data_IF_755539840067
#
_entry.id   IF_755539840067
#
_cell.length_a   1.000
_cell.length_b   1.000
_cell.length_c   1.000
_cell.angle_alpha   90.00
_cell.angle_beta   90.00
_cell.angle_gamma   90.00
#
_symmetry.space_group_name_H-M   'P 1'
#
loop_
_entity.id
_entity.type
_entity.pdbx_description
1 polymer ?
#
# COMPACT_ATOMS: atom_id res chain seq x y z
N UNK A 1 -4.66 -0.82 50.28
CA UNK A 1 -4.18 -0.15 48.49
C UNK A 1 -4.26 -1.83 48.08
N UNK A 2 -5.54 -1.70 47.19
CA UNK A 2 -6.01 -3.03 46.64
C UNK A 2 -5.36 -2.95 45.05
N UNK A 3 -4.57 -3.55 44.57
CA UNK A 3 -4.30 -3.75 43.26
C UNK A 3 -5.64 -3.91 42.23
N UNK A 4 -5.68 -3.22 40.99
CA UNK A 4 -6.48 -3.30 40.18
C UNK A 4 -5.78 -3.82 39.13
N UNK A 5 -5.87 -5.47 39.39
CA UNK A 5 -5.57 -6.47 38.32
C UNK A 5 -7.03 -6.32 36.56
N UNK A 6 -6.29 -5.42 35.73
CA UNK A 6 -6.94 -4.74 34.75
C UNK A 6 -6.22 -6.18 33.74
N UNK A 7 -7.17 -7.29 33.62
CA UNK A 7 -7.26 -8.27 32.35
C UNK A 7 -7.34 -7.67 31.14
N UNK A 8 -6.69 -7.87 29.93
CA UNK A 8 -6.45 -7.09 28.89
C UNK A 8 -7.89 -8.05 27.74
N UNK A 9 -8.05 -9.37 28.24
CA UNK A 9 -8.96 -10.58 27.58
C UNK A 9 -10.13 -11.01 28.66
N UNK A 10 -10.81 -10.09 29.43
CA UNK A 10 -12.09 -10.33 29.82
C UNK A 10 -12.74 -10.18 29.35
N UNK A 11 -13.42 -11.32 28.23
CA UNK A 11 -14.77 -11.18 27.61
C UNK A 11 -15.71 -11.37 27.77
N UNK A 12 -16.08 -11.64 29.08
CA UNK A 12 -17.32 -11.62 29.99
C UNK A 12 -18.02 -10.45 29.87
N UNK A 13 -18.25 -9.77 28.61
CA UNK A 13 -19.42 -8.48 29.02
C UNK A 13 -20.67 -9.54 28.54
N UNK A 14 -21.79 -9.60 28.78
CA UNK A 14 -22.90 -9.62 28.55
C UNK A 14 -22.95 -9.27 26.70
N UNK A 15 -23.11 -10.31 25.85
CA UNK A 15 -23.55 -10.20 24.65
C UNK A 15 -24.31 -9.25 24.29
N UNK A 16 -23.99 -7.88 24.05
CA UNK A 16 -24.20 -6.47 23.27
C UNK A 16 -24.27 -6.74 21.92
N UNK A 17 -25.02 -7.93 21.61
CA UNK A 17 -25.66 -7.63 20.28
C UNK A 17 -24.39 -7.17 19.29
N UNK A 18 -23.74 -8.15 18.37
CA UNK A 18 -23.01 -8.02 16.98
C UNK A 18 -24.20 -7.61 16.10
N UNK A 19 -25.28 -7.14 16.14
CA UNK A 19 -26.16 -6.76 15.51
C UNK A 19 -25.65 -5.58 14.40
N UNK A 20 -25.92 -5.15 13.49
CA UNK A 20 -25.30 -4.31 12.68
C UNK A 20 -26.20 -3.35 13.29
N UNK A 21 -26.21 -1.76 13.08
CA UNK A 21 -26.51 -0.85 13.35
C UNK A 21 -27.70 -0.95 12.30
N UNK A 22 -28.88 0.09 12.26
CA UNK A 22 -29.61 -0.11 10.94
C UNK A 22 -29.04 1.57 10.48
N UNK A 23 -29.39 1.97 9.58
CA UNK A 23 -28.98 2.82 8.72
C UNK A 23 -29.22 4.08 9.49
N UNK A 24 -30.75 3.69 10.07
CA UNK A 24 -30.96 5.30 10.23
C UNK A 24 -30.54 5.56 11.86
N UNK A 25 -30.39 4.36 12.61
CA UNK A 25 -29.18 4.93 13.85
C UNK A 25 -28.28 4.86 13.60
N UNK A 26 -27.63 5.56 12.34
CA UNK A 26 -25.93 5.77 11.79
C UNK A 26 -26.48 7.35 11.66
N UNK A 27 -27.89 7.63 11.82
CA UNK A 27 -27.95 9.40 11.21
C UNK A 27 -27.66 10.52 12.00
N UNK A 28 -26.25 10.06 12.69
CA UNK A 28 -25.66 11.78 12.97
C UNK A 28 -24.88 11.78 12.06
N UNK A 29 -25.15 13.23 11.13
CA UNK A 29 -24.39 13.85 9.83
C UNK A 29 -23.09 13.78 10.69
N UNK A 30 -22.14 12.84 9.83
CA UNK A 30 -20.36 13.27 10.31
C UNK A 30 -20.07 14.25 10.32
N UNK A 31 -19.70 14.54 11.51
CA UNK A 31 -19.13 15.89 11.68
C UNK A 31 -17.35 15.90 11.37
N UNK A 32 -17.26 15.89 9.79
CA UNK A 32 -16.19 16.73 9.19
C UNK A 32 -15.62 18.11 9.75
N UNK A 33 -14.67 17.64 10.97
CA UNK A 33 -14.10 18.69 11.46
C UNK A 33 -13.62 19.38 9.78
N UNK A 34 -12.85 20.25 9.66
CA UNK A 34 -12.35 20.94 7.87
C UNK A 34 -10.82 19.84 7.65
N UNK A 35 -11.28 19.01 6.74
CA UNK A 35 -10.05 17.78 6.65
C UNK A 35 -8.64 18.65 6.56
N UNK A 36 -7.91 18.01 7.41
CA UNK A 36 -6.65 18.30 7.59
C UNK A 36 -5.81 18.42 5.91
N UNK A 37 -5.73 19.41 5.69
CA UNK A 37 -5.32 20.19 3.88
C UNK A 37 -4.16 19.18 3.86
N UNK A 38 -4.18 18.17 3.37
CA UNK A 38 -3.27 17.36 2.73
C UNK A 38 -2.27 18.11 1.77
N UNK A 39 -1.21 18.63 1.77
CA UNK A 39 -0.59 19.26 0.54
C UNK A 39 0.70 17.84 0.16
N UNK A 40 0.29 18.00 -1.29
CA UNK A 40 1.19 17.10 -1.97
C UNK A 40 3.21 17.45 -1.91
N UNK A 41 3.23 16.52 -1.42
CA UNK A 41 4.62 16.70 -1.33
C UNK A 41 5.68 17.02 -2.35
N UNK A 42 5.06 16.95 -3.97
CA UNK A 42 5.58 17.46 -5.22
C UNK A 42 3.91 17.65 -5.99
N UNK A 43 4.25 18.58 -6.67
CA UNK A 43 2.91 18.63 -7.50
C UNK A 43 3.74 18.37 -8.99
N UNK A 44 3.78 16.94 -9.04
CA UNK A 44 4.06 16.15 -10.64
C UNK A 44 2.95 15.57 -11.07
N UNK A 45 2.84 16.35 -12.28
CA UNK A 45 1.88 15.50 -13.55
C UNK A 45 1.42 14.21 -13.72
N UNK A 46 0.41 13.75 -12.45
CA UNK A 46 0.48 12.57 -12.25
C UNK A 46 -0.33 11.59 -13.41
N UNK A 47 -0.21 11.14 -13.99
CA UNK A 47 -1.45 10.35 -14.88
C UNK A 47 -1.63 8.24 -14.35
N UNK A 48 -2.31 8.06 -13.88
CA UNK A 48 -2.40 6.36 -13.17
C UNK A 48 -2.08 5.54 -14.44
N UNK A 49 -1.28 5.23 -13.80
CA UNK A 49 -0.95 3.49 -14.98
C UNK A 49 -1.87 2.62 -14.59
N UNK A 50 -2.54 2.11 -15.46
CA UNK A 50 -3.65 1.33 -16.18
C UNK A 50 -2.66 -0.46 -16.13
N UNK A 51 -3.17 -0.59 -14.86
CA UNK A 51 -2.59 -2.06 -14.21
C UNK A 51 -3.54 -3.37 -15.52
N UNK A 52 -2.86 -4.34 -16.46
CA UNK A 52 -3.71 -4.69 -16.91
C UNK A 52 -3.72 -6.43 -16.45
N UNK A 53 -4.44 -7.31 -16.66
CA UNK A 53 -4.71 -8.45 -16.91
C UNK A 53 -3.05 -9.15 -16.46
N UNK A 54 -2.22 -8.73 -17.55
CA UNK A 54 -1.11 -9.20 -18.06
C UNK A 54 0.12 -8.99 -17.08
N UNK A 55 -0.40 -7.86 -16.66
CA UNK A 55 0.51 -7.30 -15.83
C UNK A 55 1.22 -7.72 -14.33
N UNK A 56 2.52 -8.19 -13.90
CA UNK A 56 2.76 -9.05 -12.60
C UNK A 56 2.93 -8.00 -11.99
N UNK A 57 2.16 -8.06 -10.69
CA UNK A 57 2.41 -7.38 -9.40
C UNK A 57 3.03 -8.12 -8.43
N UNK A 58 2.89 -9.52 -7.63
CA UNK A 58 3.87 -10.26 -6.34
C UNK A 58 4.40 -11.42 -7.37
N UNK A 59 5.87 -11.21 -7.87
CA UNK A 59 6.94 -11.91 -8.23
C UNK A 59 6.77 -12.75 -7.36
N UNK A 60 6.95 -14.28 -7.98
CA UNK A 60 7.22 -16.09 -7.01
C UNK A 60 8.38 -15.88 -6.71
N UNK A 61 8.82 -15.96 -5.64
CA UNK A 61 9.78 -16.39 -4.35
C UNK A 61 10.24 -14.94 -4.13
N UNK A 62 11.11 -15.24 -2.97
CA UNK A 62 11.67 -14.06 -1.87
C UNK A 62 12.87 -13.32 -2.30
N UNK A 63 13.67 -14.32 -3.31
CA UNK A 63 14.46 -13.30 -4.04
C UNK A 63 14.21 -12.72 -5.37
N UNK A 64 13.04 -13.28 -6.07
CA UNK A 64 12.43 -12.30 -7.06
C UNK A 64 11.65 -10.89 -6.66
N UNK A 65 10.89 -11.14 -5.21
CA UNK A 65 10.69 -10.38 -4.67
C UNK A 65 11.03 -8.59 -4.24
N UNK A 66 12.52 -9.20 -3.54
CA UNK A 66 13.53 -8.58 -3.75
C UNK A 66 14.13 -7.64 -4.44
N UNK A 67 14.59 -8.53 -5.28
CA UNK A 67 15.05 -7.82 -7.07
C UNK A 67 14.10 -7.12 -7.38
N UNK A 68 12.79 -7.35 -7.62
CA UNK A 68 11.70 -6.48 -8.14
C UNK A 68 11.92 -4.91 -7.10
N UNK A 69 11.83 -4.96 -6.14
CA UNK A 69 11.85 -3.97 -4.79
C UNK A 69 12.92 -3.61 -5.88
N UNK A 70 14.46 -3.75 -5.70
CA UNK A 70 15.43 -3.26 -5.79
C UNK A 70 15.49 -2.24 -7.14
N UNK A 71 14.75 -3.33 -8.12
CA UNK A 71 14.57 -2.71 -9.19
C UNK A 71 13.73 -1.53 -8.86
N UNK A 72 12.88 -1.40 -8.53
CA UNK A 72 11.65 -0.34 -8.29
C UNK A 72 12.44 0.85 -7.82
N UNK A 73 12.56 0.74 -6.81
CA UNK A 73 13.69 1.67 -5.96
C UNK A 73 14.62 2.35 -6.70
N UNK A 74 15.26 2.18 -7.42
CA UNK A 74 16.59 2.29 -8.02
C UNK A 74 16.16 2.90 -9.48
N UNK A 75 14.95 2.32 -10.10
CA UNK A 75 14.03 3.36 -11.37
C UNK A 75 13.53 4.41 -10.52
N UNK A 76 12.64 4.44 -8.75
CA UNK A 76 12.26 5.89 -8.89
C UNK A 76 13.30 7.25 -8.67
N UNK A 77 14.46 6.58 -8.02
CA UNK A 77 15.35 7.68 -7.73
C UNK A 77 15.81 7.78 -8.72
N UNK A 78 15.90 7.05 -9.80
CA UNK A 78 16.77 7.70 -11.52
C UNK A 78 15.25 8.88 -11.97
N UNK A 79 14.10 8.34 -12.32
CA UNK A 79 13.01 9.29 -12.43
C UNK A 79 13.00 10.37 -12.06
N UNK A 80 13.25 10.42 -10.63
CA UNK A 80 13.13 11.77 -9.78
C UNK A 80 14.41 12.80 -10.37
N UNK A 81 16.23 12.11 -10.05
CA UNK A 81 16.67 12.70 -10.27
C UNK A 81 16.60 12.91 -12.05
N UNK A 82 16.10 12.66 -12.82
CA UNK A 82 15.48 13.07 -14.41
C UNK A 82 14.49 13.73 -14.60
N UNK A 83 13.81 14.19 -13.71
CA UNK A 83 12.49 14.75 -13.44
C UNK A 83 11.37 14.43 -14.49
N UNK A 84 11.62 13.51 -15.06
CA UNK A 84 10.81 12.89 -16.26
C UNK A 84 9.97 11.94 -15.61
N UNK A 85 8.44 11.71 -16.65
CA UNK A 85 7.54 10.47 -16.17
C UNK A 85 7.55 9.57 -16.77
N UNK A 86 7.34 8.03 -15.92
CA UNK A 86 7.89 7.26 -16.12
C UNK A 86 6.95 6.87 -17.58
N UNK A 87 7.11 5.96 -18.26
CA UNK A 87 6.92 5.23 -19.32
C UNK A 87 6.62 4.02 -19.27
N UNK A 88 5.02 2.97 -19.66
CA UNK A 88 4.51 1.90 -19.64
C UNK A 88 5.08 0.80 -19.02
N UNK A 89 6.23 0.62 -19.94
CA UNK A 89 7.20 -0.90 -19.14
C UNK A 89 7.86 -0.05 -17.81
N UNK A 90 7.97 1.00 -17.20
CA UNK A 90 8.85 1.36 -16.37
C UNK A 90 7.98 1.43 -14.86
N UNK A 91 6.52 1.85 -15.49
CA UNK A 91 5.72 1.93 -14.40
C UNK A 91 5.47 -0.13 -14.01
N UNK A 92 5.37 -0.73 -15.29
CA UNK A 92 5.45 -2.24 -15.03
C UNK A 92 6.30 -3.07 -13.97
N UNK A 93 7.32 -2.36 -13.94
CA UNK A 93 8.58 -2.42 -13.25
C UNK A 93 8.11 -1.77 -11.87
N UNK A 94 7.75 -0.53 -11.32
CA UNK A 94 7.23 0.17 -10.26
C UNK A 94 5.95 -0.91 -9.24
N UNK A 95 4.95 -0.93 -10.49
CA UNK A 95 3.65 -1.63 -9.51
C UNK A 95 4.31 -3.47 -9.07
N UNK A 96 5.54 -3.48 -9.50
CA UNK A 96 6.04 -4.82 -8.68
C UNK A 96 6.11 -4.90 -7.21
N UNK A 97 6.97 -3.98 -7.20
CA UNK A 97 6.90 -3.04 -5.63
C UNK A 97 6.33 -4.03 -4.81
N UNK A 98 6.54 -4.90 -4.06
CA UNK A 98 5.89 -5.71 -2.84
C UNK A 98 5.64 -5.59 -1.67
N UNK A 99 6.38 -4.53 -1.29
CA UNK A 99 6.94 -3.71 0.35
C UNK A 99 8.00 -5.07 1.18
N UNK A 100 8.09 -4.87 2.01
CA UNK A 100 9.23 -5.95 2.77
C UNK A 100 8.81 -7.06 3.85
N UNK A 101 7.36 -6.87 3.85
CA UNK A 101 6.30 -7.76 5.16
C UNK A 101 6.85 -9.24 4.58
N UNK A 102 6.89 -10.00 3.36
CA UNK A 102 7.14 -11.13 3.06
C UNK A 102 8.45 -11.47 3.29
N UNK A 103 9.59 -10.47 3.01
CA UNK A 103 11.05 -10.79 2.89
C UNK A 103 12.07 -9.96 3.61
N UNK A 104 11.39 -10.40 5.40
CA UNK A 104 12.58 -10.03 6.71
C UNK A 104 13.71 -10.43 6.01
N UNK A 105 14.09 -11.56 5.54
CA UNK A 105 15.67 -12.24 5.17
C UNK A 105 16.39 -11.25 4.50
N UNK A 106 15.93 -10.19 3.19
CA UNK A 106 16.73 -9.07 2.97
C UNK A 106 17.74 -8.69 4.24
N UNK A 107 17.36 -8.27 4.92
CA UNK A 107 17.51 -7.34 6.36
C UNK A 107 18.51 -7.95 7.77
N UNK A 108 18.63 -9.74 7.12
CA UNK A 108 19.19 -10.08 8.20
C UNK A 108 20.54 -10.71 7.82
N UNK A 109 22.07 -10.15 7.93
CA UNK A 109 23.27 -9.83 7.64
C UNK A 109 23.88 -11.86 7.82
N UNK A 110 23.28 -12.30 8.45
CA UNK A 110 23.88 -13.91 8.95
C UNK A 110 23.56 -14.89 8.30
N UNK A 111 22.25 -14.49 7.10
CA UNK A 111 21.66 -14.91 6.20
C UNK A 111 22.59 -15.13 5.10
N UNK A 112 23.82 -16.21 5.04
CA UNK A 112 24.50 -16.62 3.49
C UNK A 112 23.83 -16.62 2.74
N UNK A 113 22.26 -17.14 2.61
CA UNK A 113 21.42 -17.37 1.17
C UNK A 113 21.03 -16.11 0.54
N UNK A 114 21.06 -15.19 1.21
CA UNK A 114 20.48 -13.58 0.56
C UNK A 114 21.82 -12.46 0.98
N UNK A 115 22.96 -12.67 1.26
CA UNK A 115 24.20 -12.33 1.24
C UNK A 115 24.28 -11.05 0.59
N UNK A 116 23.98 -11.23 -1.00
CA UNK A 116 24.00 -10.78 -2.26
C UNK A 116 22.55 -9.73 -1.87
N UNK A 117 21.98 -10.01 -1.93
CA UNK A 117 20.36 -9.28 -1.42
C UNK A 117 20.25 -8.12 -0.55
N UNK A 118 21.02 -8.79 0.72
CA UNK A 118 21.22 -7.42 1.65
C UNK A 118 22.24 -6.68 1.29
N UNK A 119 23.07 -6.43 1.01
CA UNK A 119 24.30 -5.63 0.30
C UNK A 119 23.95 -4.87 -0.45
N UNK A 120 22.98 -5.70 -1.64
CA UNK A 120 22.28 -4.29 -2.51
C UNK A 120 21.41 -3.12 -2.35
N UNK A 121 20.51 -4.09 -1.41
CA UNK A 121 19.35 -3.59 -0.46
C UNK A 121 20.60 -2.30 0.32
N UNK A 122 21.53 -2.35 1.05
CA UNK A 122 21.96 -1.25 1.66
C UNK A 122 22.66 -0.20 0.82
N UNK A 123 23.15 -0.67 -0.37
CA UNK A 123 23.76 -0.31 -1.55
C UNK A 123 22.39 1.42 -2.12
N UNK A 124 21.72 0.99 -2.29
CA UNK A 124 20.08 1.29 -2.61
C UNK A 124 19.75 2.01 -1.57
N UNK A 125 19.60 1.69 -0.87
CA UNK A 125 19.13 3.03 0.41
C UNK A 125 19.69 3.38 1.09
N UNK A 126 19.62 4.89 1.19
CA UNK A 126 19.90 5.98 2.55
C UNK A 126 19.60 5.02 3.83
N UNK A 127 20.09 5.63 5.00
CA UNK A 127 20.47 5.29 6.50
C UNK A 127 18.69 5.31 6.66
N UNK A 128 18.28 6.16 6.36
CA UNK A 128 16.43 6.53 6.97
C UNK A 128 15.49 5.71 5.82
N UNK A 129 15.44 5.46 4.73
CA UNK A 129 15.08 4.45 4.12
C UNK A 129 15.20 2.83 4.52
N UNK A 130 16.34 2.86 4.56
CA UNK A 130 16.62 1.45 5.26
C UNK A 130 16.47 0.95 6.14
N UNK A 131 16.03 2.18 7.44
CA UNK A 131 15.48 2.03 8.69
C UNK A 131 13.83 1.72 8.65
N UNK A 132 13.58 2.73 7.67
CA UNK A 132 11.67 2.43 7.50
C UNK A 132 11.36 1.08 6.86
N UNK A 133 12.39 0.75 5.80
CA UNK A 133 11.70 -0.47 4.97
C UNK A 133 11.90 -1.46 5.92
N UNK A 134 13.24 -1.32 6.53
CA UNK A 134 13.72 -3.00 7.69
C UNK A 134 12.04 -2.78 8.92
N UNK A 135 11.76 -1.39 9.08
CA UNK A 135 10.49 -1.49 10.07
C UNK A 135 8.92 -2.05 9.67
N UNK A 136 8.77 -2.11 8.30
CA UNK A 136 8.05 -2.20 7.41
C UNK A 136 8.31 -3.68 7.27
N UNK A 137 8.94 -4.38 7.51
CA UNK A 137 8.65 -6.02 7.47
C UNK A 137 7.88 -6.62 8.70
N UNK A 138 7.18 -6.54 9.38
CA UNK A 138 6.41 -6.00 10.21
C UNK A 138 4.85 -6.26 9.83
N UNK A 139 4.50 -5.28 9.13
CA UNK A 139 3.00 -4.45 8.52
C UNK A 139 3.11 -4.12 7.13
N UNK A 140 4.09 -4.07 6.30
CA UNK A 140 3.77 -4.01 4.95
C UNK A 140 3.08 -5.08 3.93
N UNK A 141 2.09 -5.70 3.85
CA UNK A 141 1.37 -6.84 3.02
C UNK A 141 0.46 -5.91 2.00
N UNK A 142 1.01 -5.97 0.91
CA UNK A 142 -0.73 -5.83 -0.48
C UNK A 142 -1.50 -6.68 -0.44
N UNK A 143 -2.84 -5.93 -0.86
CA UNK A 143 -3.64 -6.63 -1.40
C UNK A 143 -3.35 -7.68 -2.52
N UNK A 144 -3.77 -9.09 -2.87
CA UNK A 144 -3.80 -10.10 -3.84
C UNK A 144 -4.39 -9.05 -5.11
N UNK A 145 -4.19 -9.91 -5.92
CA UNK A 145 -4.91 -9.07 -6.95
C UNK A 145 -6.03 -9.94 -7.04
N UNK A 146 -6.29 -10.75 -7.11
CA UNK A 146 -7.83 -11.40 -7.12
C UNK A 146 -8.80 -10.43 -6.15
N UNK A 147 -8.38 -10.14 -5.17
CA UNK A 147 -8.62 -9.44 -4.12
C UNK A 147 -9.12 -7.75 -4.30
N UNK A 148 -8.71 -7.24 -4.89
CA UNK A 148 -8.92 -6.07 -5.83
C UNK A 148 -10.04 -6.28 -6.87
N UNK A 149 -9.46 -7.55 -7.71
CA UNK A 149 -10.76 -7.31 -8.78
C UNK A 149 -12.27 -7.80 -8.39
N UNK A 150 -11.88 -8.29 -7.00
CA UNK A 150 -13.46 -8.80 -6.38
C UNK A 150 -14.02 -7.36 -5.63
N UNK A 151 -13.49 -6.84 -5.30
CA UNK A 151 -13.47 -5.70 -4.29
C UNK A 151 -14.31 -4.58 -5.65
N UNK A 152 -13.41 -4.88 -6.82
CA UNK A 152 -13.94 -3.34 -7.92
C UNK A 152 -15.27 -4.42 -8.11
N UNK A 153 -15.26 -5.69 -8.09
CA UNK A 153 -16.94 -6.44 -8.96
C UNK A 153 -17.69 -5.91 -8.06
N UNK A 154 -17.36 -6.01 -6.34
CA UNK A 154 -18.27 -5.48 -5.45
C UNK A 154 -19.06 -3.95 -5.96
N UNK A 155 -17.99 -3.24 -6.16
CA UNK A 155 -18.43 -1.84 -6.19
C UNK A 155 -19.25 -1.83 -7.98
N UNK A 156 -19.16 -2.19 -8.72
CA UNK A 156 -19.49 -2.82 -9.84
C UNK A 156 -21.80 -3.19 -9.48
N UNK A 157 -21.71 -4.11 -8.51
CA UNK A 157 -22.36 -4.61 -8.25
C UNK A 157 -23.67 -4.00 -7.59
N UNK A 158 -22.86 -2.78 -6.58
CA UNK A 158 -23.36 -2.23 -5.77
C UNK A 158 -23.53 -0.37 -6.64
N UNK A 159 -23.34 -0.78 -8.25
CA UNK A 159 -23.58 0.38 -8.97
C UNK A 159 -22.93 1.30 -8.72
N UNK A 160 -21.95 1.49 -8.35
CA UNK A 160 -20.48 2.60 -8.39
C UNK A 160 -20.02 2.64 -9.87
N UNK A 161 -20.69 3.76 -10.35
CA UNK A 161 -20.30 4.07 -11.87
C UNK A 161 -19.19 5.15 -11.25
N UNK A 162 -18.48 5.71 -10.47
CA UNK A 162 -17.54 6.97 -10.34
C UNK A 162 -17.81 8.06 -9.01
N UNK A 163 -16.93 8.84 -8.77
CA UNK A 163 -17.47 9.50 -7.56
C UNK A 163 -15.88 9.63 -7.00
N UNK A 164 -15.57 10.23 -5.73
CA UNK A 164 -14.49 10.20 -4.92
C UNK A 164 -14.28 9.03 -3.61
N UNK A 165 -13.08 8.47 -4.06
CA UNK A 165 -12.63 7.42 -3.40
C UNK A 165 -11.35 7.69 -2.60
N UNK A 166 -10.99 6.93 -1.56
CA UNK A 166 -10.15 7.18 -0.53
C UNK A 166 -9.39 5.82 -0.37
N UNK A 167 -7.94 6.05 -0.79
CA UNK A 167 -7.37 4.95 -0.23
C UNK A 167 -5.85 4.96 0.73
N UNK A 168 -6.00 4.83 1.89
CA UNK A 168 -5.41 5.17 2.85
C UNK A 168 -4.28 3.88 3.32
N UNK A 169 -3.40 3.93 2.56
CA UNK A 169 -2.28 2.93 2.60
C UNK A 169 -2.19 2.57 1.30
N UNK A 170 -2.11 3.29 -0.12
CA UNK A 170 -1.87 3.40 -1.36
C UNK A 170 -0.86 2.17 -1.48
N UNK A 171 0.03 2.35 -1.41
CA UNK A 171 1.40 1.78 -1.45
C UNK A 171 1.71 2.28 -2.79
N UNK A 172 2.14 1.39 -3.48
CA UNK A 172 2.60 1.83 -5.43
C UNK A 172 0.63 2.30 -6.15
N UNK A 173 0.01 1.99 -5.30
CA UNK A 173 -1.41 2.02 -5.97
C UNK A 173 -2.29 1.12 -6.81
N UNK A 174 -2.01 0.05 -6.19
CA UNK A 174 -2.79 -1.27 -6.74
C UNK A 174 -4.21 -0.77 -7.31
N UNK A 175 -5.17 -0.75 -6.55
CA UNK A 175 -6.33 -0.35 -6.12
C UNK A 175 -6.79 0.84 -7.63
N UNK A 176 -6.13 1.87 -7.17
CA UNK A 176 -5.91 2.75 -8.29
C UNK A 176 -5.56 2.51 -9.42
N UNK A 177 -5.10 1.56 -10.30
CA UNK A 177 -4.11 1.41 -11.42
C UNK A 177 -4.93 0.05 -11.69
N UNK A 178 -6.03 -0.34 -11.00
CA UNK A 178 -7.06 -1.41 -10.97
C UNK A 178 -8.35 -1.23 -11.43
N UNK A 179 -8.55 0.30 -10.99
CA UNK A 179 -10.24 0.53 -11.41
C UNK A 179 -10.32 0.09 -12.84
N UNK A 180 -11.81 -0.13 -12.53
CA UNK A 180 -12.50 -0.73 -13.76
C UNK A 180 -12.67 0.82 -14.93
N UNK A 181 -12.24 0.40 -16.41
CA UNK A 181 -12.75 1.46 -17.35
C UNK A 181 -13.80 2.10 -17.06
N UNK A 182 -15.34 1.93 -16.62
CA UNK A 182 -16.13 1.73 -16.67
C UNK A 182 -16.50 2.57 -15.36
N UNK A 183 -15.42 2.74 -14.76
CA UNK A 183 -15.70 3.73 -12.92
C UNK A 183 -14.89 4.71 -13.33
N UNK A 184 -15.59 6.01 -13.33
CA UNK A 184 -15.10 7.46 -13.54
C UNK A 184 -14.50 7.97 -11.86
N UNK A 185 -13.98 7.58 -11.07
CA UNK A 185 -12.90 7.72 -10.13
C UNK A 185 -12.04 9.23 -9.71
N UNK A 186 -12.19 10.22 -9.15
CA UNK A 186 -10.61 10.47 -8.24
C UNK A 186 -10.51 9.79 -7.43
N UNK A 187 -8.97 9.74 -6.71
CA UNK A 187 -8.56 9.45 -5.56
C UNK A 187 -8.16 9.94 -4.48
N UNK A 188 -8.40 10.26 -3.51
CA UNK A 188 -7.59 10.71 -2.59
C UNK A 188 -6.57 9.82 -1.44
N UNK A 189 -5.54 9.41 -2.30
CA UNK A 189 -4.57 8.53 -1.82
C UNK A 189 -3.30 8.98 -1.02
N UNK A 190 -3.37 8.04 0.41
CA UNK A 190 -2.40 8.82 1.82
C UNK A 190 -1.44 6.90 1.78
N UNK A 191 0.08 7.47 1.82
CA UNK A 191 0.55 6.65 2.24
C UNK A 191 1.79 6.87 3.05
N UNK A 192 2.42 6.28 4.11
CA UNK A 192 3.13 6.26 5.12
C UNK A 192 4.52 6.17 4.72
N UNK A 193 4.78 5.04 4.20
CA UNK A 193 5.81 4.71 3.34
C UNK A 193 6.70 5.71 2.43
N UNK A 194 7.79 6.17 2.59
CA UNK A 194 8.02 7.57 1.61
C UNK A 194 8.47 6.84 0.01
N UNK A 195 9.21 5.70 -0.04
CA UNK A 195 9.42 4.52 -1.38
C UNK A 195 8.27 4.67 -1.88
N UNK A 196 7.27 3.92 -1.43
CA UNK A 196 6.05 3.76 -2.37
C UNK A 196 4.81 4.78 -2.34
N UNK A 197 5.10 5.83 -1.36
CA UNK A 197 4.22 6.97 -1.76
C UNK A 197 4.76 8.21 -2.69
N UNK A 198 5.75 7.61 -3.60
CA UNK A 198 6.17 8.73 -4.04
C UNK A 198 6.37 8.34 -5.67
#
# INVERSE_FOLDING_TARGET
>A
MEALNFDLFDLEAPEDSLALPSLESLGREPRFTSPAALKPIADIPRSSYRIRPEDVLYPAGAKHKIAANLTAIRLLKELEHSGRSPSDDECRQLIQYSGWGGIPQAFDPDRQEFAREYEELKAALTAQEYVSARASTLNSHYTPKFLIEFLWKIAEKAGIAGGEFGEFGAGVGHFIGMMPEQIRGRFTAVEIDDISGR
#
